data_IF_542842380048
#
_entry.id   IF_542842380048
#
_cell.length_a   1.000
_cell.length_b   1.000
_cell.length_c   1.000
_cell.angle_alpha   90.00
_cell.angle_beta   90.00
_cell.angle_gamma   90.00
#
_symmetry.space_group_name_H-M   'P 1'
#
loop_
_entity.id
_entity.type
_entity.pdbx_description
1 polymer ?
#
# COMPACT_ATOMS: atom_id res chain seq x y z
N UNK A 1 -18.43 1.91 14.68
CA UNK A 1 -17.61 2.35 15.55
C UNK A 1 -16.48 1.75 15.85
N UNK A 2 -15.53 2.35 16.45
CA UNK A 2 -13.66 1.58 16.50
C UNK A 2 -13.80 0.68 18.00
N UNK A 3 -13.31 -0.32 18.03
CA UNK A 3 -13.19 -1.24 19.22
C UNK A 3 -11.59 -1.82 19.20
N UNK A 4 -11.04 -0.88 20.06
CA UNK A 4 -9.53 -1.76 20.23
C UNK A 4 -9.75 -2.83 21.28
N UNK A 5 -9.76 -3.82 21.04
CA UNK A 5 -9.52 -4.87 21.91
C UNK A 5 -8.18 -4.70 23.43
N UNK A 6 -8.95 -4.08 24.88
CA UNK A 6 -8.55 -4.12 25.75
C UNK A 6 -7.81 -5.20 26.34
N UNK A 7 -6.04 -4.98 26.18
CA UNK A 7 -5.45 -5.85 26.67
C UNK A 7 -4.46 -7.06 25.95
N UNK A 8 -5.25 -7.14 24.30
CA UNK A 8 -4.26 -8.01 23.75
C UNK A 8 -3.09 -7.49 22.85
N UNK A 9 -2.01 -8.05 23.11
CA UNK A 9 -0.46 -7.77 22.77
C UNK A 9 -0.43 -8.69 21.28
N UNK A 10 0.29 -8.18 20.43
CA UNK A 10 0.42 -8.39 18.92
C UNK A 10 2.02 -8.56 19.21
N UNK A 11 2.93 -9.65 18.71
CA UNK A 11 4.07 -9.43 18.52
C UNK A 11 3.99 -9.96 16.98
N UNK A 12 4.81 -9.53 16.06
CA UNK A 12 5.52 -9.39 14.65
C UNK A 12 6.49 -9.36 14.65
N UNK A 13 7.40 -10.41 13.48
CA UNK A 13 8.80 -10.17 12.81
C UNK A 13 8.59 -9.92 11.69
N UNK A 14 9.91 -8.49 11.52
CA UNK A 14 9.83 -8.26 10.29
C UNK A 14 11.53 -9.23 9.92
N UNK A 15 11.14 -9.27 8.56
CA UNK A 15 11.92 -10.21 7.73
C UNK A 15 13.52 -9.57 7.54
N UNK A 16 13.24 -7.94 7.24
CA UNK A 16 14.11 -7.19 7.14
C UNK A 16 14.25 -5.66 7.19
N UNK A 17 14.65 -4.84 7.35
CA UNK A 17 14.42 -3.59 6.72
C UNK A 17 15.11 -2.89 5.79
N UNK A 18 15.11 -2.05 4.83
CA UNK A 18 15.77 -1.58 3.63
C UNK A 18 15.59 -0.42 3.52
N UNK A 19 17.04 0.23 3.52
CA UNK A 19 16.59 1.78 2.98
C UNK A 19 17.05 1.71 1.47
N UNK A 20 17.20 0.88 0.66
CA UNK A 20 17.47 0.82 -1.06
C UNK A 20 16.19 -0.19 -1.28
N UNK A 21 15.50 0.35 -2.62
CA UNK A 21 14.67 0.39 -3.27
C UNK A 21 14.56 -1.11 -4.16
N UNK A 22 15.63 -1.41 -4.71
CA UNK A 22 15.63 -2.87 -4.93
C UNK A 22 15.58 -4.02 -3.87
N UNK A 23 16.60 -3.68 -2.67
CA UNK A 23 16.57 -4.77 -2.12
C UNK A 23 14.84 -4.88 -0.80
N UNK A 24 14.44 -3.46 -0.98
CA UNK A 24 13.12 -3.69 -0.54
C UNK A 24 11.83 -4.15 -1.39
N UNK A 25 11.78 -4.11 -2.65
CA UNK A 25 10.94 -4.59 -3.48
C UNK A 25 10.37 -5.50 -4.26
N UNK A 26 12.02 -5.97 -4.80
CA UNK A 26 12.28 -7.09 -6.14
C UNK A 26 11.75 -7.79 -5.50
N UNK A 27 12.07 -8.55 -4.64
CA UNK A 27 10.89 -10.16 -4.27
C UNK A 27 10.06 -10.10 -3.89
N UNK A 28 9.40 -8.74 -3.79
CA UNK A 28 7.65 -8.68 -2.79
C UNK A 28 6.56 -9.04 -3.91
N UNK A 29 5.81 -9.64 -3.64
CA UNK A 29 4.23 -9.94 -3.98
C UNK A 29 3.49 -9.04 -4.06
N UNK A 30 3.62 -8.28 -3.13
CA UNK A 30 2.69 -7.28 -2.90
C UNK A 30 3.55 -5.92 -1.83
N UNK A 31 3.13 -5.09 -2.75
CA UNK A 31 4.11 -3.32 -2.03
C UNK A 31 3.36 -2.73 -1.44
N UNK A 32 2.90 -1.87 -0.11
CA UNK A 32 1.75 -1.31 0.43
C UNK A 32 2.49 -0.14 0.61
N UNK A 33 1.87 1.32 -0.23
CA UNK A 33 2.68 2.53 0.47
C UNK A 33 1.78 3.43 1.31
N UNK A 34 2.68 3.58 2.59
CA UNK A 34 1.96 3.87 3.93
C UNK A 34 2.34 5.18 4.10
N UNK A 35 2.52 6.03 3.22
CA UNK A 35 2.99 7.06 2.83
C UNK A 35 1.43 8.77 2.67
N UNK A 36 2.22 9.80 3.16
CA UNK A 36 1.47 10.65 2.34
C UNK A 36 1.08 11.19 0.90
N UNK A 37 0.06 12.17 0.41
CA UNK A 37 -0.15 11.95 -0.38
C UNK A 37 0.85 12.64 -1.57
N UNK A 38 1.89 13.24 -0.97
CA UNK A 38 2.90 14.14 -1.39
C UNK A 38 4.19 13.14 -1.79
N UNK A 39 4.36 12.22 -1.03
CA UNK A 39 5.52 11.04 -1.31
C UNK A 39 5.18 10.57 -2.33
N UNK A 40 4.12 9.91 -3.14
CA UNK A 40 3.39 8.55 -3.60
C UNK A 40 4.46 8.51 -4.77
N UNK A 41 4.25 9.71 -5.27
CA UNK A 41 4.81 9.93 -6.35
C UNK A 41 6.25 9.53 -6.93
N UNK A 42 7.01 10.19 -5.86
CA UNK A 42 8.70 9.96 -5.36
C UNK A 42 8.78 8.90 -5.75
N UNK A 43 8.59 8.18 -4.56
CA UNK A 43 8.08 6.56 -3.71
C UNK A 43 8.26 5.58 -5.10
N UNK A 44 6.78 5.90 -5.60
CA UNK A 44 7.09 5.07 -7.05
C UNK A 44 8.34 5.09 -7.92
N UNK A 45 8.94 6.46 -8.71
CA UNK A 45 9.80 6.68 -9.03
C UNK A 45 11.03 5.93 -8.75
N UNK A 46 11.23 5.63 -7.47
CA UNK A 46 12.32 4.84 -7.03
C UNK A 46 12.05 3.68 -6.99
N UNK A 47 10.90 2.72 -6.97
CA UNK A 47 10.41 1.43 -6.98
C UNK A 47 10.01 0.59 -8.08
N UNK A 48 9.66 1.86 -9.15
CA UNK A 48 9.27 1.54 -10.30
C UNK A 48 9.83 -0.05 -11.31
N UNK A 49 11.32 0.17 -10.85
CA UNK A 49 11.82 -0.12 -12.01
C UNK A 49 12.75 -2.03 -11.61
N UNK A 50 12.17 -2.11 -9.95
CA UNK A 50 12.65 -3.22 -9.52
C UNK A 50 11.44 -3.97 -9.22
N UNK A 51 9.90 -3.58 -9.16
CA UNK A 51 9.02 -4.19 -9.42
C UNK A 51 8.59 -5.46 -9.62
N UNK A 52 8.14 -6.59 -9.78
CA UNK A 52 7.93 -8.01 -10.56
C UNK A 52 6.62 -7.85 -11.40
N UNK A 53 6.23 -7.89 -12.37
CA UNK A 53 5.10 -7.82 -13.01
C UNK A 53 3.89 -7.79 -12.14
N UNK A 54 4.11 -8.89 -11.79
CA UNK A 54 2.54 -9.18 -11.37
C UNK A 54 2.56 -8.93 -9.85
N UNK A 55 3.46 -7.93 -8.90
CA UNK A 55 3.19 -7.89 -7.88
C UNK A 55 2.05 -6.62 -7.70
N UNK A 56 1.28 -6.72 -6.66
CA UNK A 56 0.51 -6.09 -6.80
C UNK A 56 0.69 -4.54 -5.95
N UNK A 57 0.78 -3.17 -6.11
CA UNK A 57 1.28 -2.32 -5.26
C UNK A 57 -0.45 -1.42 -4.86
N UNK A 58 -0.02 -1.26 -3.73
CA UNK A 58 -1.18 -0.35 -3.18
C UNK A 58 -0.82 0.58 -2.10
N UNK A 59 -1.65 1.63 -1.78
CA UNK A 59 -1.86 2.79 -0.78
C UNK A 59 -2.63 2.48 0.19
N UNK A 60 -2.46 2.55 1.47
CA UNK A 60 -3.49 2.61 2.67
C UNK A 60 -4.41 3.41 2.40
N UNK A 61 -3.77 4.99 2.06
CA UNK A 61 -5.70 5.84 1.69
C UNK A 61 -5.14 6.29 0.54
N UNK A 62 -6.11 5.42 -0.83
CA UNK A 62 -5.91 5.73 -2.10
C UNK A 62 -6.61 7.13 -2.09
N UNK A 63 -7.27 7.87 -1.71
CA UNK A 63 -7.69 9.32 -1.86
C UNK A 63 -6.85 10.22 -2.28
N UNK A 64 -5.68 9.88 -1.82
CA UNK A 64 -4.52 11.24 -2.46
C UNK A 64 -4.13 11.27 -3.93
N UNK A 65 -4.79 10.59 -4.89
CA UNK A 65 -4.29 10.55 -6.12
C UNK A 65 -3.52 9.57 -6.53
N UNK A 66 -3.59 8.71 -5.45
CA UNK A 66 -2.45 7.27 -5.73
C UNK A 66 -2.80 6.61 -7.12
N UNK A 67 -4.09 6.29 -7.48
CA UNK A 67 -4.02 5.56 -8.53
C UNK A 67 -3.58 5.86 -9.82
N UNK A 68 -3.79 7.29 -9.89
CA UNK A 68 -4.15 8.73 -10.90
C UNK A 68 -1.85 8.59 -11.42
N UNK A 69 -1.28 8.52 -10.26
CA UNK A 69 0.02 8.45 -10.53
C UNK A 69 0.67 7.01 -10.80
N UNK A 70 0.27 6.41 -10.21
CA UNK A 70 0.46 4.76 -10.40
C UNK A 70 -0.06 4.75 -11.40
N UNK A 71 -1.17 4.89 -12.14
CA UNK A 71 -1.06 4.58 -14.04
C UNK A 71 -0.54 5.45 -14.41
N UNK A 72 0.43 6.44 -14.25
CA UNK A 72 1.16 7.02 -15.47
C UNK A 72 2.46 6.50 -15.42
N UNK A 73 2.93 5.42 -14.15
CA UNK A 73 4.28 5.54 -13.77
C UNK A 73 4.65 3.90 -14.19
N UNK A 74 3.50 3.11 -13.81
CA UNK A 74 3.82 1.54 -13.67
C UNK A 74 3.12 1.40 -14.95
N UNK A 75 3.68 -0.20 -15.17
CA UNK A 75 3.06 -0.35 -16.64
C UNK A 75 1.59 -0.59 -16.33
N UNK A 76 0.69 -0.63 -17.43
CA UNK A 76 -0.82 -1.01 -17.33
C UNK A 76 -1.05 -2.45 -17.00
N UNK A 77 -0.37 -3.48 -16.98
CA UNK A 77 -0.44 -4.81 -16.64
C UNK A 77 -0.49 -4.80 -14.88
N UNK A 78 0.27 -4.11 -14.44
CA UNK A 78 0.63 -4.12 -12.96
C UNK A 78 -0.85 -4.28 -12.36
N UNK A 79 -0.92 -4.92 -11.20
CA UNK A 79 -2.03 -4.89 -10.48
C UNK A 79 -2.15 -3.60 -9.22
N UNK A 80 -2.64 -2.99 -9.19
CA UNK A 80 -3.36 -1.66 -8.09
C UNK A 80 -4.31 -1.50 -7.24
N UNK A 81 -4.17 -1.33 -6.43
CA UNK A 81 -5.42 -1.51 -4.81
C UNK A 81 -5.17 0.07 -4.30
N UNK A 82 -6.48 0.02 -3.46
CA UNK A 82 -5.79 1.06 -2.07
C UNK A 82 -7.14 0.91 -1.54
N UNK A 83 -7.01 1.09 -0.27
CA UNK A 83 -8.23 1.37 0.75
C UNK A 83 -8.81 2.97 0.69
N UNK A 84 -9.89 3.16 0.68
CA UNK A 84 -10.37 4.26 1.10
C UNK A 84 -10.06 4.93 2.19
N UNK A 85 -10.34 4.42 3.43
CA UNK A 85 -9.58 5.03 4.23
C UNK A 85 -8.63 3.69 5.31
N UNK A 86 -7.87 4.32 5.85
CA UNK A 86 -6.75 3.76 6.54
C UNK A 86 -7.90 2.78 7.34
N UNK A 87 -7.07 1.35 7.45
CA UNK A 87 -7.64 0.19 8.54
C UNK A 87 -7.65 -0.05 9.88
N UNK A 88 -6.98 0.88 10.81
CA UNK A 88 -6.85 0.64 11.86
C UNK A 88 -6.44 2.37 12.43
N UNK A 89 -6.41 2.63 13.78
CA UNK A 89 -5.74 3.86 14.17
C UNK A 89 -4.41 3.61 14.92
N UNK A 90 -3.59 3.81 14.95
CA UNK A 90 -2.56 3.23 15.92
C UNK A 90 -1.51 4.65 16.18
N UNK A 91 -0.80 4.62 17.75
CA UNK A 91 -0.26 5.72 18.09
C UNK A 91 1.34 4.88 18.23
N UNK A 92 2.77 5.80 18.01
CA UNK A 92 3.55 5.40 18.08
C UNK A 92 3.92 5.37 19.73
N UNK A 93 3.88 4.12 20.32
CA UNK A 93 4.97 5.03 22.16
C UNK A 93 6.08 4.73 21.97
N UNK A 94 7.05 3.52 21.33
CA UNK A 94 8.69 3.38 20.89
C UNK A 94 8.51 3.32 19.62
N UNK A 95 9.50 4.41 18.98
CA UNK A 95 9.52 4.36 17.41
C UNK A 95 10.65 2.95 17.00
N UNK A 96 10.11 2.24 16.17
CA UNK A 96 10.45 1.30 15.82
C UNK A 96 10.08 -0.23 16.39
N UNK A 97 9.93 -0.24 17.41
CA UNK A 97 9.40 -0.96 18.21
C UNK A 97 8.21 -1.41 18.87
N UNK A 98 7.10 -0.32 19.06
CA UNK A 98 6.28 -0.67 19.82
C UNK A 98 5.04 0.59 19.19
N UNK A 99 4.26 0.53 19.30
CA UNK A 99 2.68 1.03 18.83
C UNK A 99 1.28 0.72 20.01
N UNK A 100 0.35 2.08 20.01
CA UNK A 100 -0.72 1.09 20.50
C UNK A 100 -1.52 0.97 19.34
N UNK A 101 -2.33 -0.09 19.91
CA UNK A 101 -4.02 -0.17 18.27
C UNK A 101 -4.86 0.64 19.42
N UNK A 102 -5.34 1.68 19.01
CA UNK A 102 -6.56 2.18 19.51
C UNK A 102 -7.76 1.93 18.77
N UNK A 103 -7.71 1.53 17.66
CA UNK A 103 -9.23 0.82 17.23
C UNK A 103 -8.77 0.19 15.71
N UNK A 104 -9.91 -0.19 14.98
CA UNK A 104 -9.75 -1.08 13.81
C UNK A 104 -11.48 -1.22 13.37
N UNK A 105 -11.15 -0.95 12.23
CA UNK A 105 -12.61 -0.50 11.38
C UNK A 105 -13.28 -2.01 11.04
N UNK A 106 -14.68 -2.20 11.69
CA UNK A 106 -14.89 -3.76 10.94
C UNK A 106 -14.88 -4.05 9.47
N UNK A 107 -15.13 -2.49 8.50
CA UNK A 107 -15.29 -3.09 7.19
C UNK A 107 -14.37 -1.50 6.68
N UNK A 108 -14.02 -2.66 5.35
CA UNK A 108 -12.69 -1.33 4.38
C UNK A 108 -13.22 -1.89 3.50
N UNK A 109 -13.26 -0.38 2.46
CA UNK A 109 -13.75 -0.10 1.22
C UNK A 109 -12.30 -0.48 0.41
N UNK A 110 -12.29 -1.70 -0.32
CA UNK A 110 -10.49 -1.67 -1.07
C UNK A 110 -11.20 -1.17 -2.58
N UNK A 111 -10.50 -0.46 -3.18
CA UNK A 111 -10.52 -0.60 -4.40
C UNK A 111 -9.18 -1.14 -5.00
N UNK A 112 -9.57 -2.07 -6.43
CA UNK A 112 -8.69 -2.96 -7.09
C UNK A 112 -8.63 -2.70 -8.42
N UNK A 113 -7.47 -1.92 -9.25
CA UNK A 113 -7.58 -2.00 -10.70
C UNK A 113 -6.68 -3.35 -11.00
N UNK A 114 -7.04 -4.05 -12.31
CA UNK A 114 -6.52 -5.20 -12.79
C UNK A 114 -6.79 -4.69 -14.33
N UNK A 115 -5.71 -3.50 -14.52
CA UNK A 115 -5.51 -3.52 -15.88
C UNK A 115 -4.68 -4.43 -16.53
N UNK A 116 -5.93 -5.48 -16.99
CA UNK A 116 -6.17 -5.69 -18.53
C UNK A 116 -6.78 -4.38 -19.01
N UNK A 117 -6.57 -3.68 -19.36
CA UNK A 117 -6.85 -2.25 -20.43
C UNK A 117 -7.73 -3.41 -21.58
N UNK A 118 -9.05 -3.42 -21.36
CA UNK A 118 -9.50 -4.16 -22.67
C UNK A 118 -9.05 -3.09 -23.91
N UNK A 119 -8.39 -3.67 -24.81
CA UNK A 119 -8.11 -2.93 -26.33
C UNK A 119 -9.17 -1.91 -26.36
N UNK A 120 -8.19 -0.78 -26.71
CA UNK A 120 -9.73 0.24 -27.02
C UNK A 120 -10.90 -0.22 -28.13
N UNK A 121 -10.87 -1.28 -28.55
CA UNK A 121 -11.83 -1.46 -29.32
C UNK A 121 -13.07 -1.91 -28.71
N UNK A 122 -13.35 -2.28 -27.22
CA UNK A 122 -13.91 -2.73 -26.30
C UNK A 122 -14.24 -1.46 -25.15
N UNK A 123 -14.19 -0.39 -25.68
CA UNK A 123 -14.58 0.86 -24.74
C UNK A 123 -15.61 1.60 -26.13
N UNK A 124 -16.75 1.12 -26.12
CA UNK A 124 -17.58 1.49 -26.68
C UNK A 124 -18.54 2.27 -25.95
#
# INVERSE_FOLDING_TARGET
>A
MIEAPAETTFLGHLNGLFSDAEQAVSDADIVLLCLPGYAIRETLLQVKDYLKPEAAVGSVVSSTGFFFEAMKLLPSSQPLFGFQRVPFISRVIEYGHRARLMGYKDSLQVAIERSKHPEPDCVA
#
